data_IF_354654872833
#
_entry.id   IF_354654872833
#
_cell.length_a   1.000
_cell.length_b   1.000
_cell.length_c   1.000
_cell.angle_alpha   90.00
_cell.angle_beta   90.00
_cell.angle_gamma   90.00
#
_symmetry.space_group_name_H-M   'P 1'
#
loop_
_entity.id
_entity.type
_entity.pdbx_description
1 polymer ?
#
# COMPACT_ATOMS: atom_id res chain seq x y z
N UNK A 1 9.26 -51.29 -19.75
CA UNK A 1 10.07 -50.03 -20.73
C UNK A 1 8.75 -49.02 -20.27
N UNK A 2 9.44 -48.40 -19.17
CA UNK A 2 9.23 -47.33 -18.45
C UNK A 2 10.20 -46.42 -18.29
N UNK A 3 10.41 -45.52 -19.09
CA UNK A 3 11.40 -44.31 -19.29
C UNK A 3 10.22 -42.95 -18.43
N UNK A 4 10.59 -42.57 -17.71
CA UNK A 4 9.87 -41.48 -17.05
C UNK A 4 11.50 -40.71 -16.57
N UNK A 5 11.61 -39.92 -17.86
CA UNK A 5 12.33 -38.70 -17.59
C UNK A 5 11.24 -37.51 -18.33
N UNK A 6 10.86 -37.01 -16.98
CA UNK A 6 10.47 -35.58 -16.66
C UNK A 6 11.21 -34.82 -15.25
N UNK A 7 12.44 -33.79 -16.09
CA UNK A 7 12.82 -33.32 -14.91
C UNK A 7 12.27 -31.66 -14.91
N UNK A 8 11.51 -31.80 -13.91
CA UNK A 8 10.64 -31.02 -12.83
C UNK A 8 11.73 -30.05 -12.60
N UNK A 9 11.82 -28.52 -13.26
CA UNK A 9 12.37 -27.56 -12.31
C UNK A 9 11.50 -27.23 -11.60
N UNK A 10 12.51 -27.65 -10.15
CA UNK A 10 12.17 -26.67 -9.32
C UNK A 10 12.62 -25.08 -9.15
N UNK A 11 11.55 -24.56 -9.12
CA UNK A 11 12.10 -22.74 -8.83
C UNK A 11 12.25 -22.88 -7.46
N UNK A 12 13.23 -22.82 -6.90
CA UNK A 12 13.65 -22.40 -5.82
C UNK A 12 14.31 -21.02 -5.48
N UNK A 13 13.14 -19.97 -5.08
CA UNK A 13 13.42 -18.89 -4.62
C UNK A 13 13.91 -18.76 -2.73
N UNK A 14 14.68 -19.08 -2.43
CA UNK A 14 15.14 -18.19 -1.21
C UNK A 14 15.11 -16.81 -0.90
N UNK A 15 13.84 -16.03 -0.96
CA UNK A 15 13.74 -14.90 -0.80
C UNK A 15 14.36 -14.85 1.22
N UNK A 16 15.69 -14.39 0.87
CA UNK A 16 15.94 -13.41 2.25
C UNK A 16 15.86 -12.12 2.87
N UNK A 17 14.12 -12.07 2.84
CA UNK A 17 13.73 -10.89 3.77
C UNK A 17 13.73 -10.93 4.84
N UNK A 18 14.31 -10.74 5.81
CA UNK A 18 14.02 -10.70 7.23
C UNK A 18 12.43 -10.54 7.37
N UNK A 19 11.58 -10.98 7.82
CA UNK A 19 10.48 -11.05 8.22
C UNK A 19 10.37 -10.50 9.70
N UNK A 20 10.20 -9.58 9.70
CA UNK A 20 9.65 -9.21 11.48
C UNK A 20 8.69 -9.85 11.81
N UNK A 21 8.84 -10.52 13.27
CA UNK A 21 7.71 -11.03 13.85
C UNK A 21 6.73 -10.51 13.89
N UNK A 22 6.64 -8.97 14.86
CA UNK A 22 6.05 -8.12 14.77
C UNK A 22 6.55 -6.79 13.86
N UNK A 23 5.12 -6.13 13.87
CA UNK A 23 5.78 -4.61 13.21
C UNK A 23 6.20 -3.85 14.55
N UNK A 24 6.65 -2.80 14.29
CA UNK A 24 7.77 -1.88 14.79
C UNK A 24 6.51 -1.02 16.03
N UNK A 25 5.11 -1.05 15.41
CA UNK A 25 4.61 -0.34 16.39
C UNK A 25 4.38 -1.16 17.30
N UNK A 26 4.18 -2.72 17.32
CA UNK A 26 4.00 -3.60 18.84
C UNK A 26 4.95 -4.82 18.98
N UNK A 27 6.57 -3.83 19.01
CA UNK A 27 7.60 -4.28 19.76
C UNK A 27 7.63 -3.68 20.67
N UNK A 28 8.61 -4.02 21.49
CA UNK A 28 8.67 -2.89 23.14
C UNK A 28 9.65 -1.95 22.90
N UNK A 29 9.57 -0.76 23.07
CA UNK A 29 10.28 0.43 22.66
C UNK A 29 11.75 -0.16 23.37
N UNK A 30 12.23 0.24 22.26
CA UNK A 30 14.21 -0.01 22.80
C UNK A 30 14.47 -1.28 22.11
N UNK A 31 14.09 -2.30 21.56
CA UNK A 31 14.07 -3.69 21.33
C UNK A 31 14.14 -3.70 19.76
N UNK A 32 15.03 -4.18 19.09
CA UNK A 32 15.13 -4.80 18.00
C UNK A 32 13.99 -5.56 17.12
N UNK A 33 13.29 -5.54 16.30
CA UNK A 33 12.65 -6.32 16.10
C UNK A 33 12.99 -8.13 15.36
N UNK A 34 12.52 -8.87 16.18
CA UNK A 34 12.90 -10.28 15.73
C UNK A 34 12.86 -10.58 14.15
N UNK A 35 13.91 -10.96 13.59
CA UNK A 35 13.33 -11.72 12.52
C UNK A 35 13.43 -13.54 12.15
N UNK A 36 12.79 -13.80 10.97
CA UNK A 36 12.48 -15.30 10.70
C UNK A 36 13.03 -15.37 9.50
N UNK A 37 13.58 -16.33 9.00
CA UNK A 37 13.85 -16.76 7.87
C UNK A 37 12.23 -17.82 6.67
N UNK A 38 12.08 -17.36 6.20
CA UNK A 38 10.26 -17.95 5.49
C UNK A 38 11.19 -18.69 4.10
N UNK A 39 10.73 -20.10 4.00
CA UNK A 39 11.08 -20.29 2.71
C UNK A 39 9.53 -20.71 2.06
N UNK A 40 9.24 -20.34 1.12
CA UNK A 40 7.86 -20.01 0.25
C UNK A 40 8.56 -20.82 -1.07
N UNK A 41 7.80 -22.13 -1.45
CA UNK A 41 7.95 -22.73 -2.78
C UNK A 41 6.75 -22.73 -3.48
N UNK A 42 6.70 -23.49 -4.86
CA UNK A 42 6.08 -23.82 -5.99
C UNK A 42 4.88 -22.16 -6.29
N UNK A 43 3.98 -22.30 -6.05
CA UNK A 43 2.47 -21.27 -6.37
C UNK A 43 2.59 -19.70 -5.23
N UNK A 44 3.90 -20.09 -4.07
CA UNK A 44 3.99 -18.89 -3.25
C UNK A 44 5.19 -17.83 -3.40
N UNK A 45 5.95 -18.47 -4.55
CA UNK A 45 7.01 -17.59 -4.95
C UNK A 45 6.12 -16.29 -6.07
N UNK A 46 7.00 -15.50 -4.98
CA UNK A 46 6.69 -13.88 -5.19
C UNK A 46 5.22 -13.37 -4.48
N UNK A 47 4.69 -14.08 -3.92
CA UNK A 47 3.55 -13.61 -3.29
C UNK A 47 3.52 -12.17 -2.37
N UNK A 48 4.54 -11.86 -2.25
CA UNK A 48 4.62 -10.47 -1.34
C UNK A 48 5.87 -9.46 -1.95
N UNK A 49 5.64 -8.35 -2.03
CA UNK A 49 7.27 -7.71 -2.42
C UNK A 49 7.52 -6.92 -0.71
N UNK A 50 9.11 -6.39 -0.97
CA UNK A 50 9.19 -6.02 0.33
C UNK A 50 8.72 -4.70 0.58
N UNK A 51 8.21 -4.21 2.40
CA UNK A 51 7.21 -3.70 2.51
C UNK A 51 5.76 -3.81 2.58
N UNK A 52 5.31 -4.83 2.10
CA UNK A 52 4.27 -5.51 2.49
C UNK A 52 4.33 -6.44 3.92
N UNK A 53 3.02 -5.62 4.21
CA UNK A 53 2.42 -6.41 5.47
C UNK A 53 1.78 -7.85 5.08
N UNK A 54 2.59 -8.73 6.01
CA UNK A 54 1.96 -10.21 5.62
C UNK A 54 1.53 -11.04 6.63
N UNK A 55 0.98 -12.09 6.64
CA UNK A 55 0.98 -13.09 7.80
C UNK A 55 1.09 -14.45 6.98
N UNK A 56 1.97 -15.58 7.92
CA UNK A 56 2.34 -16.71 6.87
C UNK A 56 2.21 -16.84 7.64
N UNK A 57 1.59 -18.55 7.45
CA UNK A 57 1.09 -19.63 7.79
C UNK A 57 2.05 -20.80 7.42
N UNK A 58 2.68 -21.50 8.39
CA UNK A 58 4.03 -22.43 8.01
C UNK A 58 4.32 -23.37 9.04
N UNK A 59 5.04 -24.59 8.58
CA UNK A 59 5.37 -25.42 9.31
C UNK A 59 7.08 -24.67 10.18
N UNK A 60 7.37 -24.56 11.51
CA UNK A 60 8.57 -23.87 11.65
C UNK A 60 9.25 -25.25 11.63
N UNK A 61 10.46 -25.11 11.52
CA UNK A 61 11.31 -26.44 11.23
C UNK A 61 13.16 -26.10 11.67
N UNK A 62 14.07 -27.16 12.35
CA UNK A 62 15.34 -26.82 12.32
C UNK A 62 16.22 -26.97 11.50
N UNK A 63 16.78 -26.36 11.03
CA UNK A 63 17.79 -27.37 9.62
C UNK A 63 18.56 -27.56 10.54
N UNK A 64 19.33 -29.23 10.52
CA UNK A 64 20.55 -29.46 11.49
C UNK A 64 21.27 -29.37 11.02
N UNK A 65 21.72 -28.42 9.63
CA UNK A 65 23.12 -28.00 9.21
C UNK A 65 23.72 -26.91 9.44
N UNK A 66 22.56 -26.26 10.06
CA UNK A 66 23.20 -24.78 10.07
C UNK A 66 22.83 -24.18 11.96
N UNK A 67 22.23 -25.14 12.61
CA UNK A 67 21.64 -24.30 13.72
C UNK A 67 20.43 -23.63 13.46
N UNK A 68 20.20 -22.99 12.28
CA UNK A 68 18.90 -22.06 11.81
C UNK A 68 17.76 -22.74 11.84
N UNK A 69 16.66 -22.01 12.31
CA UNK A 69 15.27 -22.17 12.48
C UNK A 69 14.82 -21.32 11.23
N UNK A 70 13.34 -22.15 10.31
CA UNK A 70 12.92 -21.50 9.08
C UNK A 70 11.62 -21.90 9.60
N UNK A 71 10.69 -21.24 8.96
CA UNK A 71 9.35 -21.10 8.51
C UNK A 71 9.38 -22.05 7.34
N UNK A 72 8.48 -22.78 7.29
CA UNK A 72 7.93 -23.54 5.47
C UNK A 72 6.92 -23.12 5.33
N UNK A 73 6.40 -21.89 4.12
CA UNK A 73 5.36 -21.14 4.37
C UNK A 73 4.21 -22.14 3.03
N UNK A 74 2.79 -22.21 4.08
CA UNK A 74 1.83 -22.94 3.31
C UNK A 74 1.23 -21.61 2.78
N UNK A 75 1.02 -20.77 3.42
CA UNK A 75 0.36 -20.03 2.86
C UNK A 75 0.55 -18.46 3.13
N UNK A 76 0.81 -17.53 1.98
CA UNK A 76 1.10 -15.84 2.52
C UNK A 76 -0.51 -14.92 2.57
N UNK A 77 -0.54 -14.61 3.33
CA UNK A 77 -1.61 -13.64 3.06
C UNK A 77 -1.53 -11.92 3.43
N UNK A 78 -1.27 -10.92 2.40
CA UNK A 78 -1.65 -9.95 2.45
C UNK A 78 -2.35 -9.05 2.98
N UNK A 79 -1.98 -8.68 4.47
CA UNK A 79 -2.92 -8.17 5.33
C UNK A 79 -3.06 -6.43 4.61
N UNK A 80 -2.24 -5.77 3.59
CA UNK A 80 -2.76 -4.67 2.66
C UNK A 80 -3.94 -4.99 1.38
N UNK A 81 -4.20 -6.38 1.40
CA UNK A 81 -4.87 -6.64 0.25
C UNK A 81 -6.18 -5.84 -0.38
N UNK A 82 -6.94 -5.79 1.40
CA UNK A 82 -8.17 -4.72 1.12
C UNK A 82 -8.18 -3.58 0.82
N UNK A 83 -6.80 -3.04 0.88
CA UNK A 83 -6.62 -1.62 1.26
C UNK A 83 -6.22 -1.22 -0.84
N UNK A 84 -5.84 -1.68 -1.27
CA UNK A 84 -4.89 -2.32 -2.70
C UNK A 84 -6.27 -3.06 -4.11
N UNK A 85 -6.91 -4.18 -3.06
CA UNK A 85 -8.37 -4.67 -4.01
C UNK A 85 -9.45 -4.61 -3.17
N UNK A 86 -10.07 -3.79 -2.64
CA UNK A 86 -10.92 -3.88 -1.63
C UNK A 86 -12.42 -5.03 -2.85
N UNK A 87 -12.98 -5.95 -1.46
CA UNK A 87 -14.42 -6.69 -2.48
C UNK A 87 -15.38 -5.79 -2.18
N UNK A 88 -15.96 -5.52 -3.72
CA UNK A 88 -17.19 -4.74 -3.55
C UNK A 88 -18.31 -5.48 -3.47
N UNK A 89 -19.15 -5.83 -2.70
CA UNK A 89 -21.17 -6.77 -2.95
C UNK A 89 -21.64 -5.78 -3.49
N UNK A 90 -22.43 -6.23 -4.35
CA UNK A 90 -23.41 -5.86 -5.16
C UNK A 90 -24.17 -4.60 -4.30
N UNK A 91 -24.25 -4.88 -3.20
CA UNK A 91 -24.92 -3.52 -2.87
C UNK A 91 -23.91 -2.44 -2.44
N UNK A 92 -22.73 -2.48 -2.59
CA UNK A 92 -21.50 -1.02 -2.20
C UNK A 92 -21.64 -0.84 -3.57
N UNK A 93 -21.97 -1.38 -4.67
CA UNK A 93 -22.08 -1.18 -6.17
C UNK A 93 -23.15 -0.36 -6.71
N UNK A 94 -24.04 -0.51 -5.60
CA UNK A 94 -25.68 0.35 -5.62
C UNK A 94 -25.39 1.50 -5.27
N UNK A 95 -24.48 1.42 -3.76
CA UNK A 95 -24.57 2.56 -3.10
C UNK A 95 -24.00 3.86 -3.63
N UNK A 96 -22.44 3.36 -4.66
CA UNK A 96 -21.70 3.80 -4.93
C UNK A 96 -22.49 4.69 -5.88
N UNK A 97 -22.99 3.93 -6.61
CA UNK A 97 -23.40 4.60 -7.94
C UNK A 97 -24.81 5.96 -7.58
N UNK A 98 -25.61 5.46 -6.19
CA UNK A 98 -26.70 6.33 -5.79
C UNK A 98 -25.53 7.76 -5.46
N UNK A 99 -24.25 7.74 -4.71
CA UNK A 99 -23.66 8.76 -4.57
C UNK A 99 -23.00 9.50 -5.42
N UNK A 100 -22.82 8.85 -6.48
CA UNK A 100 -22.32 9.34 -7.99
C UNK A 100 -23.16 9.84 -8.65
N UNK A 101 -24.67 9.86 -8.49
CA UNK A 101 -25.70 10.65 -8.84
C UNK A 101 -25.99 11.55 -8.29
N UNK A 102 -25.77 11.93 -7.14
CA UNK A 102 -25.54 13.68 -6.32
C UNK A 102 -24.83 14.97 -6.73
N UNK A 103 -25.31 16.08 -7.36
CA UNK A 103 -25.00 17.39 -7.73
C UNK A 103 -23.52 17.66 -6.95
N UNK A 104 -23.77 17.26 -5.18
CA UNK A 104 -23.04 17.47 -4.86
C UNK A 104 -22.06 16.54 -4.45
N UNK A 105 -21.77 15.65 -5.00
CA UNK A 105 -20.71 14.23 -4.83
C UNK A 105 -19.43 14.23 -4.27
N UNK A 106 -18.81 15.42 -4.67
CA UNK A 106 -17.34 15.39 -4.86
C UNK A 106 -16.91 16.69 -3.84
N UNK A 107 -17.98 17.64 -3.39
CA UNK A 107 -17.77 17.88 -2.41
C UNK A 107 -18.39 17.06 -0.66
N UNK A 108 -19.14 16.29 -1.00
CA UNK A 108 -19.39 15.49 0.14
C UNK A 108 -17.89 14.11 -0.09
N UNK A 109 -17.16 13.95 -1.19
CA UNK A 109 -15.69 13.50 -0.73
C UNK A 109 -14.89 14.24 0.06
N UNK A 110 -14.88 15.64 -0.17
CA UNK A 110 -13.97 16.43 0.31
C UNK A 110 -14.07 16.77 1.41
N UNK A 111 -15.18 17.01 1.99
CA UNK A 111 -15.47 16.97 3.63
C UNK A 111 -15.53 15.76 4.36
N UNK A 112 -15.36 14.69 3.78
CA UNK A 112 -15.17 13.35 4.20
C UNK A 112 -13.62 12.58 4.38
N UNK A 113 -12.71 13.57 3.89
CA UNK A 113 -11.58 12.98 3.74
C UNK A 113 -11.02 13.35 5.34
N UNK A 114 -10.95 14.54 5.78
CA UNK A 114 -10.75 15.04 7.32
C UNK A 114 -11.80 15.70 7.62
N UNK A 115 -13.09 15.23 8.26
CA UNK A 115 -14.15 15.89 9.00
C UNK A 115 -14.07 16.59 10.37
N UNK A 116 -13.08 16.16 10.74
CA UNK A 116 -11.89 16.35 12.18
C UNK A 116 -11.84 18.20 11.85
N UNK A 117 -11.02 18.47 10.67
CA UNK A 117 -10.80 19.52 10.21
C UNK A 117 -11.57 20.42 9.81
N UNK A 118 -12.49 21.54 10.68
CA UNK A 118 -12.44 22.93 9.80
C UNK A 118 -11.88 23.68 9.03
N UNK A 119 -12.29 23.83 7.99
CA UNK A 119 -12.40 24.73 6.28
C UNK A 119 -11.39 24.02 5.44
N UNK A 120 -10.50 24.79 5.08
CA UNK A 120 -9.65 24.55 4.21
C UNK A 120 -10.07 23.50 2.70
N UNK A 121 -10.80 24.26 2.66
CA UNK A 121 -11.50 23.38 1.12
C UNK A 121 -11.01 22.94 -0.13
N UNK A 122 -10.09 24.03 -0.26
CA UNK A 122 -9.07 23.94 -1.55
C UNK A 122 -7.96 22.83 -1.03
N UNK A 123 -7.54 22.65 -0.02
CA UNK A 123 -6.46 21.61 0.28
C UNK A 123 -6.89 20.18 0.44
N UNK A 124 -8.01 19.89 0.96
CA UNK A 124 -8.53 19.17 0.92
C UNK A 124 -9.24 18.50 -0.36
N UNK A 125 -9.68 19.45 -1.14
CA UNK A 125 -9.87 19.45 -3.03
C UNK A 125 -8.37 18.49 -3.39
N UNK A 126 -7.64 19.44 -3.13
CA UNK A 126 -6.57 18.99 -3.68
C UNK A 126 -5.66 17.61 -3.16
N UNK A 127 -6.02 17.42 -2.08
CA UNK A 127 -5.72 15.59 -1.55
C UNK A 127 -6.55 14.76 -1.86
N UNK A 128 -7.73 15.11 -2.20
CA UNK A 128 -8.84 14.00 -3.34
C UNK A 128 -8.17 14.12 -4.68
N UNK A 129 -7.55 14.79 -5.15
CA UNK A 129 -7.66 15.14 -6.86
C UNK A 129 -6.51 14.36 -6.55
N UNK A 130 -5.40 14.63 -5.57
CA UNK A 130 -3.93 13.46 -5.79
C UNK A 130 -4.20 11.85 -5.09
N UNK A 131 -4.91 12.04 -4.42
CA UNK A 131 -5.39 10.24 -4.09
C UNK A 131 -6.09 9.78 -5.30
N UNK A 132 -6.71 10.04 -6.72
CA UNK A 132 -7.99 10.24 -7.60
C UNK A 132 -6.63 9.97 -8.56
N UNK A 133 -5.44 9.96 -8.39
CA UNK A 133 -4.45 9.72 -9.51
C UNK A 133 -4.77 10.64 -10.44
N UNK A 134 -3.77 10.71 -11.68
CA UNK A 134 -4.38 11.40 -12.93
C UNK A 134 -4.72 10.29 -14.32
N UNK A 135 -5.12 10.85 -15.08
CA UNK A 135 -5.33 9.37 -16.15
C UNK A 135 -4.68 9.35 -17.05
N UNK A 136 -3.52 8.82 -17.45
CA UNK A 136 -2.59 8.51 -18.41
C UNK A 136 -2.95 8.15 -19.70
N UNK A 137 -2.40 9.02 -20.97
CA UNK A 137 -2.75 9.25 -22.08
C UNK A 137 -1.82 8.73 -23.03
N UNK A 138 -2.31 7.92 -24.09
CA UNK A 138 -1.49 7.02 -24.88
C UNK A 138 -2.22 8.16 -26.20
N UNK A 139 -1.28 9.25 -26.58
CA UNK A 139 -1.39 9.83 -28.33
C UNK A 139 -1.69 8.73 -29.54
N UNK A 140 -1.84 8.90 -30.48
CA UNK A 140 -2.44 8.40 -31.61
C UNK A 140 -0.71 7.91 -32.65
N UNK A 141 0.57 9.13 -31.95
CA UNK A 141 1.96 9.21 -32.81
C UNK A 141 2.89 8.49 -31.90
N UNK A 142 2.00 7.60 -31.03
CA UNK A 142 3.18 6.88 -29.80
C UNK A 142 3.67 7.05 -28.65
N UNK A 143 3.69 8.50 -28.43
CA UNK A 143 3.83 9.41 -26.84
C UNK A 143 2.95 9.46 -26.14
N UNK A 144 3.87 8.28 -25.24
CA UNK A 144 3.16 8.32 -23.73
C UNK A 144 2.94 9.31 -23.36
N UNK A 145 2.11 10.21 -22.43
CA UNK A 145 1.78 11.11 -21.68
C UNK A 145 1.32 10.46 -20.32
N UNK A 146 2.55 10.55 -19.30
CA UNK A 146 2.38 9.79 -18.01
C UNK A 146 0.95 11.08 -17.36
N UNK A 147 -0.08 9.89 -16.64
CA UNK A 147 -0.79 10.64 -15.39
C UNK A 147 0.51 11.50 -14.72
N UNK A 148 -0.51 11.91 -13.86
CA UNK A 148 0.10 12.77 -12.53
C UNK A 148 0.79 11.73 -12.11
N UNK A 149 2.13 11.49 -11.48
CA UNK A 149 2.74 11.38 -10.76
C UNK A 149 2.10 10.60 -9.76
N UNK A 150 2.28 9.17 -9.51
CA UNK A 150 2.15 8.86 -8.19
C UNK A 150 2.38 9.72 -6.92
N UNK A 151 1.75 10.56 -6.28
CA UNK A 151 1.67 11.47 -5.72
C UNK A 151 2.87 10.98 -4.42
N UNK A 152 3.54 12.11 -4.43
CA UNK A 152 4.51 12.48 -3.69
C UNK A 152 4.27 12.23 -2.18
N UNK A 153 3.17 13.02 -2.06
CA UNK A 153 2.92 12.77 -0.53
C UNK A 153 3.11 11.57 0.04
N UNK A 154 3.95 11.13 0.68
CA UNK A 154 4.55 10.02 1.26
C UNK A 154 3.18 10.07 2.87
N UNK A 155 3.06 9.03 3.16
CA UNK A 155 1.89 8.68 4.33
C UNK A 155 2.56 9.56 5.38
N UNK A 156 3.72 9.71 5.13
CA UNK A 156 3.99 10.96 6.32
C UNK A 156 4.08 12.45 6.14
N UNK A 157 3.99 12.68 4.78
CA UNK A 157 3.23 14.11 4.73
C UNK A 157 1.89 14.31 4.88
N UNK A 158 1.36 13.58 4.55
CA UNK A 158 -0.64 13.46 5.10
C UNK A 158 -0.84 12.84 6.55
N UNK A 159 -0.02 12.66 7.50
CA UNK A 159 0.26 13.16 8.72
C UNK A 159 0.56 14.26 9.31
N UNK A 160 1.35 15.15 8.57
CA UNK A 160 1.26 16.73 9.04
C UNK A 160 -0.04 17.18 8.76
N UNK A 161 -0.75 17.00 7.97
CA UNK A 161 -2.21 17.62 7.32
C UNK A 161 -2.81 17.53 8.18
N UNK A 162 -2.86 16.36 9.06
CA UNK A 162 -3.93 15.23 9.96
C UNK A 162 -3.31 15.90 11.39
N UNK A 163 -2.38 16.20 11.95
CA UNK A 163 -2.05 17.13 12.75
C UNK A 163 -1.53 18.82 12.72
N UNK A 164 -2.36 18.73 11.63
CA UNK A 164 -2.06 20.26 11.75
C UNK A 164 -2.77 20.95 12.17
N UNK A 165 -2.46 22.37 13.39
CA UNK A 165 -3.24 23.23 13.41
C UNK A 165 -3.14 24.35 13.07
N UNK A 166 -4.44 24.44 12.49
CA UNK A 166 -4.55 25.81 10.99
C UNK A 166 -4.25 27.18 11.61
N UNK A 167 -3.15 27.63 11.43
CA UNK A 167 -2.54 28.48 11.31
C UNK A 167 -2.95 29.84 9.75
N UNK A 168 -3.74 30.28 9.43
CA UNK A 168 -4.00 31.08 8.54
C UNK A 168 -2.76 31.82 7.87
N UNK A 169 -2.06 32.57 8.61
CA UNK A 169 -0.68 33.31 8.21
C UNK A 169 0.14 32.14 7.61
N UNK A 170 0.76 31.08 8.54
CA UNK A 170 1.46 30.36 8.10
C UNK A 170 1.15 29.49 6.55
N UNK A 171 -0.23 29.35 6.60
CA UNK A 171 -0.70 28.69 5.10
C UNK A 171 -0.53 29.99 4.40
N UNK A 172 -0.98 30.95 4.37
CA UNK A 172 -0.54 31.34 3.48
C UNK A 172 1.00 31.93 2.97
N UNK A 173 1.69 31.63 3.86
CA UNK A 173 3.15 31.57 3.36
C UNK A 173 3.69 30.66 3.11
N UNK A 174 3.39 29.71 3.31
CA UNK A 174 3.20 27.92 2.68
C UNK A 174 2.84 28.04 0.97
N UNK A 175 2.12 28.23 0.89
CA UNK A 175 0.63 28.70 -0.61
C UNK A 175 2.24 29.94 -1.15
N UNK A 176 2.18 30.58 -0.75
CA UNK A 176 3.05 31.89 -1.40
C UNK A 176 4.29 30.89 -1.86
N UNK A 177 5.05 30.41 -1.22
CA UNK A 177 6.19 29.75 -1.15
C UNK A 177 6.25 28.63 -2.49
N UNK A 178 5.05 27.86 -2.15
CA UNK A 178 4.97 26.58 -3.41
C UNK A 178 4.63 27.29 -4.57
N UNK A 179 3.80 28.69 -4.50
CA UNK A 179 3.40 29.17 -5.38
C UNK A 179 4.91 30.29 -6.47
N UNK A 180 6.07 29.72 -5.80
CA UNK A 180 7.65 30.54 -6.12
C UNK A 180 8.30 29.34 -6.73
N UNK A 181 7.68 28.23 -6.48
CA UNK A 181 8.19 26.91 -6.80
C UNK A 181 8.39 26.90 -8.46
N UNK A 182 7.22 27.24 -8.72
CA UNK A 182 6.73 26.53 -9.64
C UNK A 182 6.00 27.84 -10.65
#
# INVERSE_FOLDING_TARGET
>A
MESVSRANFFSFERFWLPFQFRYPENSAPGQLPRTMDVIADDDLVDSCKPGDRVAIVGIYKALARKRQTVLIANNVSLLNKEANAPIYSAEDVKNIKEITARDDAFDLLTNSLAPSIYGNSWIKIAVVLLMLNGVEKNLKNGIHLRGLPDSLLSRFDLLFIVFYQIDPDIDRRISKHVLRMH
#
